data_IF_631717609656
#
_entry.id   IF_631717609656
#
_cell.length_a   1.000
_cell.length_b   1.000
_cell.length_c   1.000
_cell.angle_alpha   90.00
_cell.angle_beta   90.00
_cell.angle_gamma   90.00
#
_symmetry.space_group_name_H-M   'P 1'
#
loop_
_entity.id
_entity.type
_entity.pdbx_description
1 polymer ?
#
# COMPACT_ATOMS: atom_id res chain seq x y z
N UNK A 1 -19.59 15.84 -10.71
CA UNK A 1 -18.91 15.40 -11.86
C UNK A 1 -17.41 15.18 -10.65
N UNK A 2 -17.49 14.88 -9.79
CA UNK A 2 -16.60 14.45 -8.84
C UNK A 2 -16.38 13.05 -8.27
N UNK A 3 -17.56 12.13 -8.22
CA UNK A 3 -17.84 11.25 -7.86
C UNK A 3 -17.06 9.92 -8.13
N UNK A 4 -17.09 9.77 -9.41
CA UNK A 4 -15.76 9.06 -10.08
C UNK A 4 -14.40 9.24 -10.15
N UNK A 5 -13.55 10.05 -9.30
CA UNK A 5 -12.36 10.55 -9.76
C UNK A 5 -11.99 10.40 -8.66
N UNK A 6 -11.94 9.46 -7.17
CA UNK A 6 -11.25 8.29 -6.43
C UNK A 6 -11.31 7.00 -6.97
N UNK A 7 -12.02 7.03 -8.21
CA UNK A 7 -11.55 5.45 -9.22
C UNK A 7 -10.68 5.95 -9.86
N UNK A 8 -10.42 6.66 -10.74
CA UNK A 8 -8.98 6.80 -11.50
C UNK A 8 -7.75 6.95 -10.67
N UNK A 9 -8.18 7.75 -9.79
CA UNK A 9 -6.71 7.62 -8.65
C UNK A 9 -6.50 6.27 -8.23
N UNK A 10 -7.45 5.35 -7.86
CA UNK A 10 -7.37 3.90 -7.39
C UNK A 10 -6.28 3.50 -8.42
N UNK A 11 -7.15 2.93 -9.60
CA UNK A 11 -6.50 2.70 -11.07
C UNK A 11 -5.20 3.21 -11.09
N UNK A 12 -4.86 4.38 -11.34
CA UNK A 12 -3.62 5.49 -11.04
C UNK A 12 -2.24 4.59 -10.04
N UNK A 13 -2.93 4.63 -8.75
CA UNK A 13 -2.01 3.95 -7.98
C UNK A 13 -1.80 2.46 -8.51
N UNK A 14 -2.73 1.69 -9.00
CA UNK A 14 -2.56 0.16 -9.10
C UNK A 14 -1.35 -0.10 -10.29
N UNK A 15 -1.56 0.89 -11.26
CA UNK A 15 -0.57 0.83 -12.13
C UNK A 15 0.68 1.63 -12.17
N UNK A 16 1.13 2.26 -11.36
CA UNK A 16 1.99 3.31 -10.85
C UNK A 16 2.98 2.31 -9.58
N UNK A 17 1.76 1.03 -8.69
CA UNK A 17 2.61 0.60 -8.00
C UNK A 17 3.21 -0.86 -8.86
N UNK A 18 2.42 -1.09 -10.21
CA UNK A 18 2.72 -2.45 -10.64
C UNK A 18 4.06 -2.16 -11.22
N UNK A 19 4.34 -0.75 -11.87
CA UNK A 19 5.30 -0.28 -12.27
C UNK A 19 6.70 -0.33 -11.65
N UNK A 20 6.45 0.17 -10.39
CA UNK A 20 7.70 0.16 -9.40
C UNK A 20 7.75 -1.37 -8.94
N UNK A 21 6.94 -2.15 -8.82
CA UNK A 21 7.56 -3.40 -8.61
C UNK A 21 8.16 -4.34 -9.35
N UNK A 22 8.29 -3.63 -11.31
CA UNK A 22 9.05 -4.32 -11.81
C UNK A 22 10.31 -3.54 -12.07
N UNK A 23 10.16 -2.23 -11.44
CA UNK A 23 11.52 -1.68 -11.64
C UNK A 23 12.76 -2.01 -10.59
N UNK A 24 11.64 -2.09 -9.30
CA UNK A 24 12.36 -2.68 -8.16
C UNK A 24 13.18 -4.12 -8.25
N UNK A 25 12.68 -4.83 -8.58
CA UNK A 25 12.50 -6.35 -9.26
C UNK A 25 14.10 -5.95 -9.98
N UNK A 26 14.36 -5.74 -11.08
CA UNK A 26 15.27 -5.37 -12.12
C UNK A 26 16.26 -4.72 -11.24
N UNK A 27 16.19 -3.11 -10.52
CA UNK A 27 17.69 -3.52 -9.45
C UNK A 27 17.97 -4.01 -8.49
N UNK A 28 16.89 -5.00 -7.44
CA UNK A 28 17.53 -5.71 -6.98
C UNK A 28 18.21 -6.77 -7.56
N UNK A 29 18.03 -7.30 -8.72
CA UNK A 29 18.98 -7.87 -9.25
C UNK A 29 20.20 -7.70 -9.72
N UNK A 30 20.29 -6.58 -10.05
CA UNK A 30 21.64 -5.77 -10.05
C UNK A 30 22.16 -5.56 -8.76
N UNK A 31 22.19 -6.51 -7.83
CA UNK A 31 23.30 -6.68 -6.26
C UNK A 31 22.86 -5.29 -5.72
N UNK A 32 21.61 -4.41 -5.96
CA UNK A 32 21.71 -3.19 -5.02
C UNK A 32 20.40 -3.64 -3.84
N UNK A 33 21.11 -3.30 -2.15
CA UNK A 33 20.31 -3.90 -1.03
C UNK A 33 19.18 -3.33 -1.25
N UNK A 34 17.96 -3.61 -0.70
CA UNK A 34 16.84 -3.44 -0.20
C UNK A 34 16.62 -2.27 0.49
N UNK A 35 17.62 -1.84 1.77
CA UNK A 35 18.12 -0.94 2.20
C UNK A 35 18.58 0.15 1.57
N UNK A 36 19.53 0.00 0.58
CA UNK A 36 20.07 1.54 -0.19
C UNK A 36 18.52 1.75 -0.78
N UNK A 37 17.96 0.98 -1.72
CA UNK A 37 16.92 1.13 -2.79
C UNK A 37 15.48 2.11 -1.71
N UNK A 38 15.41 1.58 -0.63
CA UNK A 38 13.92 1.70 0.15
C UNK A 38 14.68 3.53 0.56
N UNK A 39 15.64 3.23 1.09
CA UNK A 39 16.20 4.72 1.38
C UNK A 39 15.94 5.57 0.35
N UNK A 40 16.75 5.74 -0.88
CA UNK A 40 16.48 6.45 -1.74
C UNK A 40 15.16 6.98 -2.23
N UNK A 41 14.57 5.67 -1.85
CA UNK A 41 12.99 6.28 -2.55
C UNK A 41 12.00 6.61 -1.37
N UNK A 42 12.48 6.58 -0.07
CA UNK A 42 11.87 7.44 0.61
C UNK A 42 12.77 8.79 0.85
N UNK A 43 14.01 9.18 0.51
CA UNK A 43 14.31 10.51 0.45
C UNK A 43 13.28 11.20 -0.89
N UNK A 44 13.22 10.54 -1.47
CA UNK A 44 12.34 11.36 -2.43
C UNK A 44 11.25 11.51 -2.37
N UNK A 45 10.55 10.55 -1.18
CA UNK A 45 8.99 10.68 -1.07
C UNK A 45 8.78 11.66 0.05
N UNK A 46 9.99 11.46 0.88
CA UNK A 46 9.91 12.88 2.14
C UNK A 46 10.07 14.12 1.41
N UNK A 47 11.08 14.32 0.32
CA UNK A 47 11.16 15.68 -0.20
C UNK A 47 9.85 16.47 -0.93
N UNK A 48 8.94 15.18 -1.97
CA UNK A 48 7.96 15.26 -2.24
C UNK A 48 6.68 15.59 -1.18
N UNK A 49 6.48 14.75 -0.25
CA UNK A 49 5.52 15.29 0.31
C UNK A 49 5.58 16.60 1.27
N UNK A 50 6.80 17.16 1.95
CA UNK A 50 6.84 18.12 2.38
C UNK A 50 6.52 19.17 1.69
N UNK A 51 7.02 19.68 0.21
CA UNK A 51 6.77 20.35 -0.58
C UNK A 51 5.18 20.43 -0.97
N UNK A 52 4.47 19.13 -1.10
CA UNK A 52 3.13 19.08 -1.01
C UNK A 52 2.75 19.31 0.21
N UNK A 53 2.94 19.14 1.80
CA UNK A 53 2.44 19.67 3.06
C UNK A 53 2.27 21.45 2.94
N UNK A 54 3.07 22.23 2.62
CA UNK A 54 3.45 23.46 1.93
C UNK A 54 2.73 23.86 1.25
N UNK A 55 2.16 22.99 0.15
CA UNK A 55 1.17 23.63 -0.66
C UNK A 55 -0.33 23.23 -0.33
N UNK A 56 -1.00 22.60 0.54
CA UNK A 56 -1.81 22.68 1.06
C UNK A 56 -1.92 23.46 2.49
N UNK A 57 -1.17 24.15 2.69
CA UNK A 57 -0.89 24.96 3.86
C UNK A 57 -1.74 24.39 5.45
N UNK A 58 -1.72 22.81 5.17
CA UNK A 58 -2.02 22.43 6.32
C UNK A 58 -1.83 21.93 7.64
N UNK A 59 -0.25 22.35 7.80
CA UNK A 59 0.63 22.36 8.89
C UNK A 59 -0.21 22.78 10.37
N UNK A 60 -0.51 23.30 10.31
CA UNK A 60 -1.71 23.83 12.00
C UNK A 60 -2.52 22.88 12.35
N UNK A 61 -3.06 23.15 10.82
CA UNK A 61 -4.98 22.44 11.28
C UNK A 61 -4.34 20.81 12.05
N UNK A 62 -3.64 20.37 11.12
CA UNK A 62 -2.78 18.58 11.20
C UNK A 62 -2.46 18.49 12.64
N UNK A 63 -1.17 19.80 13.16
CA UNK A 63 -0.49 19.80 14.47
C UNK A 63 -2.01 19.67 15.72
N UNK A 64 -2.61 20.61 15.72
CA UNK A 64 -4.00 20.65 16.38
C UNK A 64 -4.12 19.26 16.38
N UNK A 65 -4.84 18.70 15.31
CA UNK A 65 -5.35 17.31 15.91
C UNK A 65 -4.60 16.37 16.33
N UNK A 66 -3.31 16.12 16.05
CA UNK A 66 -2.28 15.18 16.93
C UNK A 66 -2.39 15.23 18.49
N UNK A 67 -2.91 17.04 18.47
CA UNK A 67 -2.94 17.08 20.15
C UNK A 67 -4.22 16.46 20.63
N UNK A 68 -5.13 15.68 19.76
CA UNK A 68 -6.54 15.36 20.54
C UNK A 68 -6.63 13.93 19.86
N UNK A 69 -6.58 13.30 20.96
CA UNK A 69 -7.27 12.16 21.15
C UNK A 69 -6.25 10.93 20.67
N UNK A 70 -6.12 9.98 20.33
CA UNK A 70 -5.45 8.75 20.06
C UNK A 70 -4.74 8.89 18.64
N UNK A 71 -5.20 9.72 17.52
CA UNK A 71 -4.43 9.80 16.45
C UNK A 71 -3.10 9.69 16.20
N UNK A 72 -2.48 10.72 17.42
CA UNK A 72 -0.70 9.87 17.18
C UNK A 72 -0.40 8.88 17.24
N UNK A 73 -0.95 7.48 18.10
CA UNK A 73 -0.90 6.59 18.37
C UNK A 73 -1.16 5.57 16.74
N UNK A 74 -2.65 6.17 16.20
CA UNK A 74 -3.13 5.80 15.17
C UNK A 74 -2.10 5.78 14.00
N UNK A 75 -1.56 6.83 13.77
CA UNK A 75 -0.48 7.39 12.64
C UNK A 75 0.92 6.46 13.05
N UNK A 76 0.98 6.41 14.29
CA UNK A 76 2.52 5.74 14.79
C UNK A 76 2.56 4.33 14.26
N UNK A 77 1.22 3.62 14.69
CA UNK A 77 1.07 1.92 14.36
C UNK A 77 0.92 1.73 12.75
N UNK A 78 0.21 3.15 11.84
CA UNK A 78 0.41 2.89 10.32
C UNK A 78 1.64 3.24 9.86
N UNK A 79 2.12 4.19 10.45
CA UNK A 79 3.41 4.04 9.81
C UNK A 79 4.40 2.95 10.08
N UNK A 80 4.66 2.13 11.00
CA UNK A 80 5.03 1.03 11.19
C UNK A 80 4.29 -0.07 10.58
N UNK A 81 2.96 -0.51 10.20
CA UNK A 81 2.86 -1.22 9.23
C UNK A 81 3.40 -0.97 7.69
N UNK A 82 3.28 -0.18 7.14
CA UNK A 82 4.13 0.50 6.30
C UNK A 82 5.72 0.11 6.22
N UNK A 83 6.28 0.36 6.91
CA UNK A 83 7.51 0.17 6.88
C UNK A 83 7.79 -1.01 6.78
N UNK A 84 7.29 -1.99 7.54
CA UNK A 84 7.36 -3.92 7.53
C UNK A 84 7.09 -4.33 6.71
N UNK A 85 5.44 -3.52 6.52
CA UNK A 85 5.16 -4.11 4.69
C UNK A 85 5.86 -3.70 3.46
N UNK A 86 6.58 -2.59 3.52
CA UNK A 86 7.17 -2.50 2.25
C UNK A 86 8.71 -3.30 2.26
N UNK A 87 9.72 -3.32 3.95
CA UNK A 87 10.56 -4.56 4.00
C UNK A 87 10.14 -6.06 3.47
N UNK A 88 8.93 -6.71 3.85
CA UNK A 88 8.15 -7.74 3.33
C UNK A 88 7.95 -8.19 1.88
N UNK A 89 7.45 -7.06 1.24
CA UNK A 89 7.66 -7.06 -0.06
C UNK A 89 8.37 -6.97 -0.92
N UNK A 90 9.63 -6.16 -0.57
CA UNK A 90 10.91 -5.84 -0.93
C UNK A 90 11.69 -7.47 -1.04
N UNK A 91 11.86 -7.45 0.49
CA UNK A 91 12.40 -9.05 0.26
C UNK A 91 11.64 -10.61 -0.44
N UNK A 92 10.06 -10.52 -0.23
CA UNK A 92 10.05 -11.46 -1.34
C UNK A 92 9.64 -11.10 -2.68
N UNK A 93 9.97 -9.79 -3.74
CA UNK A 93 10.04 -9.80 -4.78
C UNK A 93 12.04 -10.38 -5.07
N UNK A 94 12.76 -9.82 -4.09
CA UNK A 94 14.54 -10.48 -3.86
C UNK A 94 14.80 -11.74 -3.87
N UNK A 95 13.42 -12.56 -3.64
CA UNK A 95 13.81 -13.93 -2.83
C UNK A 95 13.09 -14.73 -4.33
N UNK A 96 12.09 -13.99 -4.64
CA UNK A 96 11.22 -15.17 -6.19
C UNK A 96 11.47 -13.63 -7.75
N UNK A 97 10.31 -13.31 -7.82
CA UNK A 97 10.19 -12.29 -8.91
C UNK A 97 9.00 -10.97 -8.32
N UNK A 98 8.78 -9.69 -8.85
CA UNK A 98 8.06 -8.45 -8.96
C UNK A 98 6.43 -9.37 -8.88
N UNK A 99 6.77 -10.37 -10.01
CA UNK A 99 5.20 -10.85 -10.71
C UNK A 99 4.48 -11.89 -9.44
N UNK A 100 4.80 -12.80 -8.90
CA UNK A 100 4.44 -13.57 -7.73
C UNK A 100 4.08 -12.91 -6.83
N UNK A 101 5.44 -12.11 -6.22
CA UNK A 101 5.21 -11.03 -5.02
C UNK A 101 3.86 -10.49 -4.68
N UNK A 102 3.97 -9.66 -5.60
CA UNK A 102 2.83 -8.73 -5.93
C UNK A 102 1.49 -9.21 -6.29
N UNK A 103 1.59 -10.74 -7.35
CA UNK A 103 -0.12 -11.30 -6.78
C UNK A 103 -0.16 -11.60 -5.66
N UNK A 104 0.43 -12.34 -4.80
CA UNK A 104 0.05 -12.20 -3.33
C UNK A 104 -0.44 -11.14 -2.34
N UNK A 105 0.55 -10.49 -2.76
CA UNK A 105 0.21 -9.05 -2.22
C UNK A 105 -0.97 -8.24 -2.63
N UNK A 106 -1.46 -8.29 -3.57
CA UNK A 106 -2.86 -7.87 -3.96
C UNK A 106 -4.48 -8.50 -3.39
N UNK A 107 -4.03 -9.51 -2.72
CA UNK A 107 -5.25 -9.95 -1.84
C UNK A 107 -5.19 -8.92 -0.48
N UNK A 108 -4.32 -8.01 0.08
CA UNK A 108 -4.55 -7.05 0.88
C UNK A 108 -5.89 -6.27 0.99
N UNK A 109 -7.02 -5.79 -0.12
CA UNK A 109 -8.44 -5.27 0.22
C UNK A 109 -9.17 -6.45 0.98
N UNK A 110 -8.65 -7.48 1.26
CA UNK A 110 -9.36 -8.61 2.30
C UNK A 110 -9.07 -8.61 3.76
N UNK A 111 -7.51 -8.00 4.01
CA UNK A 111 -7.62 -7.66 4.80
C UNK A 111 -8.28 -6.18 5.58
N UNK A 112 -7.56 -4.91 4.95
CA UNK A 112 -8.25 -4.06 4.66
C UNK A 112 -9.75 -4.03 5.06
N UNK A 113 -10.76 -4.86 4.44
CA UNK A 113 -11.64 -5.30 4.97
C UNK A 113 -11.95 -5.32 6.28
N UNK A 114 -10.93 -6.85 6.54
CA UNK A 114 -10.89 -7.21 7.92
C UNK A 114 -10.80 -6.61 9.13
N UNK A 115 -9.78 -5.52 8.82
CA UNK A 115 -9.70 -4.63 10.06
C UNK A 115 -10.18 -3.29 10.33
N UNK A 116 -11.38 -2.88 8.89
CA UNK A 116 -11.96 -2.12 8.49
C UNK A 116 -13.34 -2.63 9.80
N UNK A 117 -14.01 -3.73 9.25
CA UNK A 117 -14.95 -4.41 10.07
C UNK A 117 -14.62 -4.24 11.66
N UNK A 118 -13.47 -5.08 11.84
CA UNK A 118 -13.17 -5.84 13.11
C UNK A 118 -12.34 -4.35 14.25
N UNK A 119 -11.64 -3.54 13.99
CA UNK A 119 -11.21 -2.39 14.45
C UNK A 119 -11.85 -1.08 14.61
N UNK A 120 -12.76 -0.62 12.86
CA UNK A 120 -12.89 0.37 12.93
C UNK A 120 -14.67 -0.18 12.98
N UNK A 121 -15.39 -0.53 12.71
CA UNK A 121 -16.38 -1.34 12.84
C UNK A 121 -17.41 -0.47 11.80
N UNK A 122 -16.97 0.06 11.01
CA UNK A 122 -17.03 1.12 9.59
C UNK A 122 -17.71 0.59 8.50
N UNK A 123 -17.44 -0.69 8.10
CA UNK A 123 -17.86 -1.64 6.92
C UNK A 123 -18.82 -3.04 7.51
N UNK A 124 -19.36 -3.25 7.09
CA UNK A 124 -20.83 -3.92 7.00
C UNK A 124 -19.65 -5.41 6.44
N UNK A 125 -19.94 -6.69 6.74
CA UNK A 125 -19.51 -7.62 5.70
C UNK A 125 -20.64 -8.08 5.33
N UNK A 126 -20.79 -7.64 3.72
CA UNK A 126 -21.58 -7.93 2.84
C UNK A 126 -21.30 -9.23 2.01
N UNK A 127 -22.50 -9.48 1.48
CA UNK A 127 -22.39 -10.72 0.54
C UNK A 127 -21.60 -10.80 -0.73
N UNK A 128 -21.59 -9.53 -1.31
CA UNK A 128 -20.69 -8.99 -2.42
C UNK A 128 -19.39 -8.95 -1.91
N UNK A 129 -19.19 -8.32 -1.30
CA UNK A 129 -17.81 -7.81 -0.46
C UNK A 129 -16.86 -9.54 -0.40
N UNK A 130 -17.61 -10.94 0.80
CA UNK A 130 -17.45 -11.91 0.25
C UNK A 130 -17.26 -12.89 -1.22
N UNK A 131 -17.82 -12.72 -1.90
CA UNK A 131 -17.84 -13.05 -3.24
C UNK A 131 -16.65 -12.48 -3.77
N UNK A 132 -17.01 -11.26 -3.67
CA UNK A 132 -15.34 -10.41 -4.56
C UNK A 132 -14.20 -11.19 -3.97
N UNK A 133 -13.91 -11.25 -2.93
CA UNK A 133 -12.95 -11.92 -2.01
C UNK A 133 -12.73 -13.24 -2.21
N UNK A 134 -13.83 -14.33 -2.60
CA UNK A 134 -13.34 -15.66 -3.18
C UNK A 134 -12.66 -15.30 -4.66
N UNK A 135 -13.49 -14.26 -5.58
CA UNK A 135 -12.87 -14.29 -6.78
C UNK A 135 -11.31 -13.87 -6.72
N UNK A 136 -10.65 -13.09 -5.72
CA UNK A 136 -9.12 -12.27 -5.68
C UNK A 136 -8.50 -13.82 -5.66
N UNK A 137 -9.13 -14.02 -4.73
CA UNK A 137 -8.26 -15.75 -4.17
C UNK A 137 -7.95 -16.45 -5.28
N UNK A 138 -9.21 -16.63 -6.17
CA UNK A 138 -9.20 -17.58 -6.97
C UNK A 138 -8.22 -17.03 -8.19
N UNK A 139 -8.60 -15.79 -8.55
CA UNK A 139 -7.90 -15.16 -9.54
C UNK A 139 -6.24 -15.47 -9.15
N UNK A 140 -5.42 -14.78 -8.08
CA UNK A 140 -4.01 -15.58 -7.56
C UNK A 140 -4.04 -16.67 -7.72
N UNK A 141 -4.64 -17.61 -7.22
CA UNK A 141 -4.69 -19.18 -7.21
C UNK A 141 -4.66 -19.98 -8.76
N UNK A 142 -5.17 -19.22 -9.74
CA UNK A 142 -5.22 -19.70 -11.10
C UNK A 142 -4.19 -19.16 -11.96
N UNK A 143 -3.55 -17.82 -11.66
CA UNK A 143 -2.20 -17.25 -12.24
C UNK A 143 -0.76 -18.07 -10.99
N UNK A 144 -0.98 -18.45 -10.14
CA UNK A 144 0.11 -18.99 -9.81
C UNK A 144 0.57 -20.13 -10.14
N UNK A 145 -0.75 -20.94 -10.00
CA UNK A 145 -0.28 -22.20 -10.55
C UNK A 145 -0.05 -22.24 -12.21
N UNK A 146 -0.83 -21.46 -13.15
CA UNK A 146 -0.71 -21.85 -14.39
C UNK A 146 0.30 -20.59 -14.90
N UNK A 147 0.63 -19.76 -14.76
CA UNK A 147 1.69 -18.15 -14.71
C UNK A 147 2.93 -18.51 -14.48
#
# INVERSE_FOLDING_TARGET
MTTNLWFYYAISSAVLWGLAYCLSDKILREGITIGFLMTIINLFQLAFFIAYMFYERSLHKNMEALKTGNLTFIITVMALSYIIGNLAIFHAISLKNASYANLIEISYPLFTILFSYLIFKNFEISLPAILGGILIFSGIAIIYIKG
#
